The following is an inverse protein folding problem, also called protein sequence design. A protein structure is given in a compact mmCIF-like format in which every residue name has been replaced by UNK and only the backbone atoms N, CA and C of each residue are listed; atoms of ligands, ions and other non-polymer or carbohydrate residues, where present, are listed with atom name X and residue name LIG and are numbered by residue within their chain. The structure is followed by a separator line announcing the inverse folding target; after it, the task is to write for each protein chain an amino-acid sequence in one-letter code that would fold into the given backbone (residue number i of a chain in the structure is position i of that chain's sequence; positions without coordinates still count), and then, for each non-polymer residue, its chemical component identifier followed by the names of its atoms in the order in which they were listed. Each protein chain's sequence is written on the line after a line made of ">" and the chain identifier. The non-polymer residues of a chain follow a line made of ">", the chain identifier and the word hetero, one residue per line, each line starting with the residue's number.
data_IF_876249357859
#
_entry.id   IF_876249357859
#
_cell.length_a   1.000
_cell.length_b   1.000
_cell.length_c   1.000
_cell.angle_alpha   90.00
_cell.angle_beta   90.00
_cell.angle_gamma   90.00
#
_symmetry.space_group_name_H-M   'P 1'
#
loop_
_entity.id
_entity.type
_entity.pdbx_description
1 polymer ?
#
# COMPACT_ATOMS: atom_id res chain seq x y z
N UNK A 1 16.14 -38.83 -14.18
CA UNK A 1 15.48 -39.43 -13.47
C UNK A 1 15.15 -38.57 -12.65
N UNK A 2 14.12 -37.66 -13.15
CA UNK A 2 13.86 -36.67 -11.76
C UNK A 2 12.37 -37.18 -10.92
N UNK A 3 12.60 -37.11 -9.89
CA UNK A 3 11.85 -37.16 -8.91
C UNK A 3 10.25 -35.94 -8.85
N UNK A 4 9.56 -36.44 -9.11
CA UNK A 4 7.69 -35.64 -8.13
C UNK A 4 8.09 -34.97 -7.28
N UNK A 5 7.41 -33.61 -7.59
CA UNK A 5 6.70 -32.92 -6.37
C UNK A 5 5.72 -32.85 -6.57
N UNK A 6 4.48 -33.49 -5.66
CA UNK A 6 2.88 -33.20 -5.42
C UNK A 6 2.57 -31.93 -5.37
N UNK A 7 1.29 -32.06 -6.10
CA UNK A 7 0.58 -30.80 -6.15
C UNK A 7 -0.59 -30.62 -5.15
N UNK A 8 -0.22 -30.03 -4.20
CA UNK A 8 -1.61 -29.41 -3.15
C UNK A 8 -2.49 -28.70 -3.92
N UNK A 9 -3.59 -29.46 -3.94
CA UNK A 9 -4.89 -29.04 -4.56
C UNK A 9 -5.54 -28.27 -3.58
N UNK A 10 -6.06 -26.89 -4.08
CA UNK A 10 -6.62 -26.08 -2.77
C UNK A 10 -7.96 -26.35 -3.33
N UNK A 11 -9.02 -27.31 -3.02
CA UNK A 11 -10.54 -27.05 -2.82
C UNK A 11 -11.43 -25.57 -2.59
N UNK A 12 -11.63 -25.53 -3.86
CA UNK A 12 -12.87 -24.61 -3.83
C UNK A 12 -14.19 -25.02 -2.82
N UNK A 13 -14.40 -23.26 -1.95
CA UNK A 13 -15.37 -23.43 -1.61
C UNK A 13 -15.29 -22.49 -0.23
N UNK A 14 -15.58 -21.30 -0.51
CA UNK A 14 -16.52 -19.85 0.59
C UNK A 14 -16.39 -18.91 -0.27
N UNK A 15 -17.75 -18.29 -0.18
CA UNK A 15 -17.77 -17.10 -0.54
C UNK A 15 -16.90 -16.32 -0.22
N UNK A 16 -16.18 -15.13 -0.80
CA UNK A 16 -15.92 -13.87 -0.55
C UNK A 16 -16.50 -13.12 0.44
N UNK A 17 -16.38 -13.24 2.19
CA UNK A 17 -16.42 -12.46 2.90
C UNK A 17 -16.19 -10.88 2.35
N UNK A 18 -17.32 -10.24 2.43
CA UNK A 18 -17.39 -8.75 2.20
C UNK A 18 -16.33 -8.45 3.45
N UNK A 19 -15.20 -7.38 3.31
CA UNK A 19 -14.58 -7.26 4.22
C UNK A 19 -14.74 -5.72 4.61
N UNK A 20 -15.64 -5.42 5.31
CA UNK A 20 -15.45 -3.82 6.38
C UNK A 20 -14.60 -3.38 6.70
N UNK A 21 -13.92 -2.56 6.50
CA UNK A 21 -12.81 -1.77 6.58
C UNK A 21 -13.05 -1.45 8.59
N UNK A 22 -12.70 -2.13 9.62
CA UNK A 22 -13.00 -1.76 10.98
C UNK A 22 -13.21 -0.65 11.43
N UNK A 23 -14.57 -0.46 12.23
CA UNK A 23 -14.83 1.20 12.16
C UNK A 23 -13.45 1.54 12.96
N UNK A 24 -13.16 3.03 13.50
CA UNK A 24 -12.36 3.48 14.36
C UNK A 24 -12.23 2.82 15.65
N UNK A 25 -13.09 2.40 16.04
CA UNK A 25 -13.69 2.16 17.65
C UNK A 25 -13.02 0.75 17.49
N UNK A 26 -13.04 -0.20 16.54
CA UNK A 26 -12.52 -1.83 16.32
C UNK A 26 -11.18 -1.71 16.10
N UNK A 27 -10.93 -0.47 15.83
CA UNK A 27 -9.08 -0.17 15.63
C UNK A 27 -8.95 -0.03 16.65
N UNK A 28 -8.51 1.00 17.27
CA UNK A 28 -9.03 1.09 18.98
C UNK A 28 -9.30 0.02 19.66
N UNK A 29 -10.12 -0.42 19.81
CA UNK A 29 -10.30 -1.87 20.83
C UNK A 29 -8.92 -2.50 20.69
N UNK A 30 -8.69 -2.82 19.37
CA UNK A 30 -7.52 -3.76 19.04
C UNK A 30 -6.24 -3.09 19.71
N UNK A 31 -5.69 -2.34 19.91
CA UNK A 31 -4.78 -1.19 19.85
C UNK A 31 -4.92 -0.96 21.34
N UNK A 32 -6.41 -0.73 22.38
CA UNK A 32 -5.87 -0.92 23.75
C UNK A 32 -6.00 -2.38 24.37
N UNK A 33 -6.07 -3.43 23.83
CA UNK A 33 -5.95 -4.24 24.27
C UNK A 33 -4.63 -5.58 24.63
N UNK A 34 -3.58 -4.53 23.94
CA UNK A 34 -2.34 -4.31 24.20
C UNK A 34 -1.26 -3.20 24.68
N UNK A 35 -2.77 -2.41 25.10
CA UNK A 35 -1.69 -1.43 25.96
C UNK A 35 -2.34 -1.23 27.42
N UNK A 36 -2.65 -2.13 28.09
CA UNK A 36 -3.35 -1.84 29.30
C UNK A 36 -2.24 -1.91 30.42
N UNK A 37 -1.92 -0.50 30.75
CA UNK A 37 -1.53 -0.39 31.91
C UNK A 37 -0.72 1.46 32.33
N UNK A 38 -1.90 2.21 32.09
CA UNK A 38 -2.02 3.10 33.29
C UNK A 38 -3.69 3.86 32.93
N UNK A 39 -4.53 3.55 33.63
CA UNK A 39 -5.44 4.31 33.42
C UNK A 39 -5.69 5.74 34.37
N UNK A 40 -6.23 6.49 33.88
CA UNK A 40 -7.53 7.59 34.95
C UNK A 40 -8.08 8.41 33.44
N UNK A 41 -9.35 7.90 33.86
CA UNK A 41 -10.73 8.20 33.15
C UNK A 41 -10.45 10.20 33.63
N UNK A 42 -11.09 10.84 31.97
CA UNK A 42 -11.88 11.80 32.88
C UNK A 42 -12.59 12.26 31.28
N UNK A 43 -13.98 12.46 31.87
CA UNK A 43 -15.22 12.56 31.38
C UNK A 43 -15.64 13.90 30.87
N UNK A 44 -15.89 14.03 28.68
CA UNK A 44 -16.20 15.06 29.18
C UNK A 44 -16.98 15.69 27.19
N UNK A 45 -18.01 15.69 27.24
CA UNK A 45 -18.79 16.09 26.32
C UNK A 45 -18.74 17.03 25.72
N UNK A 46 -19.84 16.79 24.63
CA UNK A 46 -20.21 17.39 23.32
C UNK A 46 -19.62 17.52 22.11
N UNK A 47 -20.30 17.07 21.06
CA UNK A 47 -20.01 17.13 19.43
C UNK A 47 -19.40 18.40 19.05
N UNK A 48 -18.52 18.49 18.83
CA UNK A 48 -17.85 19.83 18.08
C UNK A 48 -17.84 19.46 16.36
N UNK A 49 -18.55 20.11 16.01
CA UNK A 49 -18.59 20.73 13.88
C UNK A 49 -17.34 20.16 13.61
N UNK A 50 -17.63 18.91 12.65
CA UNK A 50 -16.54 18.48 11.70
C UNK A 50 -16.03 19.52 10.59
N UNK A 51 -15.05 19.81 11.20
CA UNK A 51 -14.19 20.77 10.22
C UNK A 51 -13.57 20.13 8.85
N UNK A 52 -14.38 20.82 7.43
CA UNK A 52 -14.31 19.98 6.50
C UNK A 52 -12.90 19.54 5.82
N UNK A 53 -12.18 18.44 5.95
CA UNK A 53 -10.86 18.17 5.24
C UNK A 53 -10.65 18.95 3.64
N UNK A 54 -9.46 19.68 3.72
CA UNK A 54 -8.60 20.06 2.67
C UNK A 54 -8.48 18.69 2.17
N UNK A 55 -8.42 18.34 0.65
CA UNK A 55 -7.77 17.59 0.40
C UNK A 55 -7.80 16.51 -0.27
N UNK A 56 -8.89 15.98 -0.31
CA UNK A 56 -9.98 15.16 -1.53
C UNK A 56 -9.69 15.45 -2.76
N UNK A 57 -9.47 14.67 -3.14
CA UNK A 57 -9.46 14.83 -4.77
C UNK A 57 -10.98 14.28 -4.85
N UNK A 58 -11.73 14.62 -5.42
CA UNK A 58 -12.88 14.76 -6.00
C UNK A 58 -13.26 13.99 -7.58
N UNK A 59 -14.20 13.11 -7.69
CA UNK A 59 -14.53 12.44 -8.76
C UNK A 59 -14.54 14.15 -9.88
N UNK A 60 -15.08 14.79 -9.46
CA UNK A 60 -15.38 16.11 -10.54
C UNK A 60 -13.88 16.71 -10.70
N UNK A 61 -13.15 16.46 -10.56
CA UNK A 61 -11.59 16.96 -10.45
C UNK A 61 -10.57 15.99 -11.10
N UNK A 62 -11.23 15.00 -11.75
CA UNK A 62 -10.54 13.93 -12.07
C UNK A 62 -10.27 14.06 -13.86
N UNK A 63 -8.83 14.43 -13.88
CA UNK A 63 -8.71 15.08 -15.42
C UNK A 63 -9.40 13.91 -16.67
N UNK A 64 -10.19 14.37 -17.45
CA UNK A 64 -11.12 14.18 -18.59
C UNK A 64 -10.85 12.69 -19.14
N UNK A 65 -11.69 12.00 -18.85
CA UNK A 65 -11.04 10.53 -19.17
C UNK A 65 -10.57 10.02 -20.38
N UNK A 66 -11.17 11.34 -21.22
CA UNK A 66 -10.97 10.67 -23.11
C UNK A 66 -9.43 9.77 -23.36
N UNK A 67 -8.33 10.82 -22.66
CA UNK A 67 -6.69 10.55 -22.59
C UNK A 67 -6.66 9.02 -22.25
N UNK A 68 -6.88 8.90 -20.85
CA UNK A 68 -6.74 7.48 -20.15
C UNK A 68 -7.28 6.41 -20.60
N UNK A 69 -8.15 6.60 -20.64
CA UNK A 69 -9.42 5.36 -21.02
C UNK A 69 -8.95 4.91 -22.12
N UNK A 70 -7.62 5.36 -23.27
CA UNK A 70 -7.35 4.62 -24.02
C UNK A 70 -6.15 3.37 -23.80
N UNK A 71 -5.29 4.37 -23.08
CA UNK A 71 -4.02 3.51 -22.09
C UNK A 71 -4.80 1.93 -21.53
N UNK A 72 -6.03 2.06 -20.81
CA UNK A 72 -6.17 0.92 -19.97
C UNK A 72 -7.44 0.10 -20.77
N UNK A 73 -8.02 0.58 -21.97
CA UNK A 73 -8.85 -0.09 -22.34
C UNK A 73 -9.05 -1.77 -22.50
N UNK A 74 -7.43 -2.11 -22.64
CA UNK A 74 -7.01 -3.14 -22.67
C UNK A 74 -7.09 -4.21 -21.61
N UNK A 75 -6.82 -3.69 -20.86
CA UNK A 75 -7.96 -4.41 -19.27
C UNK A 75 -9.11 -4.23 -19.48
N UNK A 76 -9.89 -3.51 -19.77
CA UNK A 76 -11.28 -3.82 -19.65
C UNK A 76 -11.50 -4.77 -20.60
N UNK A 77 -11.15 -4.97 -21.68
CA UNK A 77 -11.31 -6.11 -22.99
C UNK A 77 -11.09 -7.37 -21.99
N UNK A 78 -10.43 -7.63 -21.12
CA UNK A 78 -9.53 -8.44 -20.27
C UNK A 78 -10.20 -8.98 -18.87
N UNK A 79 -11.46 -7.98 -19.10
CA UNK A 79 -12.40 -8.25 -18.27
C UNK A 79 -11.75 -7.59 -16.36
N UNK A 80 -11.01 -7.04 -16.26
CA UNK A 80 -10.26 -6.72 -14.80
C UNK A 80 -11.02 -5.70 -14.33
N UNK A 81 -11.85 -4.45 -15.00
CA UNK A 81 -12.60 -3.85 -14.44
C UNK A 81 -13.67 -3.17 -15.94
N UNK A 82 -14.95 -2.44 -15.68
CA UNK A 82 -16.18 -2.27 -16.26
C UNK A 82 -15.76 -1.01 -17.33
N UNK A 83 -15.32 -0.18 -16.40
CA UNK A 83 -15.02 1.19 -17.10
C UNK A 83 -13.87 2.15 -16.15
N UNK A 84 -13.15 3.72 -16.82
CA UNK A 84 -12.32 4.28 -16.12
C UNK A 84 -13.04 5.63 -16.18
N UNK A 85 -13.19 6.17 -14.58
CA UNK A 85 -13.57 7.76 -14.03
C UNK A 85 -12.92 8.88 -15.03
N UNK A 86 -11.31 8.41 -14.33
CA UNK A 86 -10.45 9.26 -14.73
C UNK A 86 -9.26 8.80 -13.82
N UNK A 87 -7.76 9.96 -13.98
CA UNK A 87 -6.84 9.66 -13.56
C UNK A 87 -7.13 10.40 -12.08
N UNK A 88 -6.50 9.53 -10.75
CA UNK A 88 -6.91 9.58 -9.09
C UNK A 88 -5.24 10.78 -9.30
N UNK A 89 -4.10 10.02 -9.79
CA UNK A 89 -2.86 10.72 -9.46
C UNK A 89 -1.78 9.98 -10.66
N UNK A 90 -1.25 11.16 -11.06
CA UNK A 90 0.22 10.67 -12.32
C UNK A 90 1.51 10.68 -11.26
N UNK A 91 2.30 9.76 -11.67
CA UNK A 91 3.52 9.80 -11.27
C UNK A 91 4.62 9.22 -12.42
N UNK A 92 6.00 9.91 -12.00
CA UNK A 92 6.90 9.14 -12.83
C UNK A 92 7.14 7.64 -13.13
N UNK A 93 6.74 6.70 -12.08
CA UNK A 93 6.36 5.47 -12.17
C UNK A 93 5.57 4.99 -12.09
N UNK A 94 4.22 5.46 -11.92
CA UNK A 94 2.86 5.25 -12.25
C UNK A 94 1.92 5.96 -12.15
N UNK A 95 0.55 5.54 -12.80
CA UNK A 95 -0.74 6.09 -12.94
C UNK A 95 -1.66 5.69 -12.44
N UNK A 96 -1.82 5.99 -11.84
CA UNK A 96 -3.72 5.60 -11.01
C UNK A 96 -5.04 6.39 -11.46
N UNK A 97 -5.73 5.59 -11.73
CA UNK A 97 -6.96 5.15 -12.20
C UNK A 97 -8.09 5.10 -11.33
N UNK A 98 -9.07 6.01 -11.54
CA UNK A 98 -10.46 5.57 -10.73
C UNK A 98 -11.48 4.88 -11.96
N UNK A 99 -11.58 3.73 -11.29
CA UNK A 99 -12.77 2.60 -12.28
C UNK A 99 -13.39 2.20 -11.55
N UNK A 100 -14.74 1.54 -12.31
CA UNK A 100 -15.71 0.47 -11.87
C UNK A 100 -15.03 -1.02 -11.76
N UNK A 101 -15.45 -1.52 -10.92
CA UNK A 101 -15.49 -3.11 -11.14
C UNK A 101 -16.69 -3.28 -10.59
N UNK A 102 -16.86 -5.04 -11.32
CA UNK A 102 -18.40 -5.69 -10.59
C UNK A 102 -18.87 -5.67 -8.80
N UNK A 103 -17.94 -5.14 -8.17
CA UNK A 103 -17.73 -4.74 -7.06
C UNK A 103 -17.54 -3.63 -5.96
N UNK A 104 -18.06 -2.91 -6.77
CA UNK A 104 -17.67 -1.42 -6.83
C UNK A 104 -16.49 -0.84 -7.09
N UNK A 105 -16.27 0.32 -6.91
CA UNK A 105 -14.92 1.33 -7.28
C UNK A 105 -13.65 0.50 -7.16
N UNK A 106 -12.82 0.97 -8.26
CA UNK A 106 -11.21 0.26 -8.05
C UNK A 106 -10.44 1.37 -8.38
N UNK A 107 -9.14 0.83 -7.90
CA UNK A 107 -7.85 1.57 -7.95
C UNK A 107 -6.71 1.16 -8.99
N UNK A 108 -6.73 1.81 -10.69
CA UNK A 108 -6.09 0.69 -11.39
C UNK A 108 -4.76 1.35 -11.66
N UNK A 109 -3.66 1.01 -10.48
CA UNK A 109 -2.62 1.65 -10.90
C UNK A 109 -1.33 0.76 -11.77
N UNK A 110 -0.85 1.81 -12.93
CA UNK A 110 -0.48 1.66 -14.00
C UNK A 110 0.98 1.81 -14.27
N UNK A 111 1.83 1.15 -14.16
CA UNK A 111 3.28 1.40 -13.92
C UNK A 111 3.78 1.84 -15.15
N UNK A 112 4.83 2.53 -15.31
CA UNK A 112 5.01 2.99 -16.36
C UNK A 112 6.87 3.04 -16.57
N UNK A 113 7.41 3.57 -17.34
CA UNK A 113 8.91 3.98 -17.74
C UNK A 113 9.51 4.50 -17.00
N UNK A 114 10.66 3.90 -16.45
CA UNK A 114 11.41 4.64 -14.84
C UNK A 114 12.77 5.14 -15.89
N UNK A 115 12.22 6.36 -16.07
CA UNK A 115 13.63 7.89 -16.40
C UNK A 115 14.22 7.87 -15.75
N UNK A 116 14.39 7.54 -14.80
CA UNK A 116 15.36 7.68 -13.34
C UNK A 116 15.37 7.19 -11.98
N UNK A 117 16.02 6.20 -12.27
CA UNK A 117 16.18 5.55 -10.40
C UNK A 117 17.50 5.39 -10.03
N UNK A 118 18.19 6.89 -9.53
CA UNK A 118 19.86 6.18 -9.49
C UNK A 118 19.86 5.00 -7.92
N UNK A 119 19.17 5.07 -7.32
CA UNK A 119 19.20 3.46 -6.51
C UNK A 119 18.35 2.37 -6.47
N UNK A 120 18.15 2.06 -7.33
CA UNK A 120 17.44 0.54 -7.88
C UNK A 120 17.93 -0.74 -7.61
N UNK A 121 19.21 -0.54 -7.30
CA UNK A 121 20.15 -1.77 -7.15
C UNK A 121 19.78 -2.58 -6.21
N UNK A 122 19.72 -1.54 -4.87
CA UNK A 122 19.27 -2.43 -3.67
C UNK A 122 18.31 -3.47 -3.31
N UNK A 123 16.81 -2.51 -4.26
CA UNK A 123 15.95 -3.43 -4.24
C UNK A 123 15.44 -4.62 -5.35
N UNK A 124 16.53 -5.00 -5.83
CA UNK A 124 16.46 -5.58 -6.58
C UNK A 124 17.05 -6.88 -6.39
N UNK A 125 17.60 -7.44 -5.05
CA UNK A 125 18.41 -8.68 -4.70
C UNK A 125 16.80 -9.22 -3.84
N UNK A 126 16.79 -10.33 -5.02
CA UNK A 126 15.25 -11.62 -4.53
C UNK A 126 14.24 -11.32 -5.31
N UNK A 127 14.47 -10.31 -6.41
CA UNK A 127 13.05 -10.39 -7.32
C UNK A 127 13.32 -11.90 -8.06
N UNK A 128 12.85 -12.37 -8.49
CA UNK A 128 12.43 -13.47 -9.78
C UNK A 128 12.31 -12.85 -11.38
N UNK A 129 13.71 -12.36 -11.47
CA UNK A 129 13.85 -11.85 -13.38
C UNK A 129 14.13 -12.80 -13.69
N UNK A 130 13.08 -13.25 -14.93
CA UNK A 130 13.30 -14.12 -15.41
C UNK A 130 14.28 -15.16 -16.34
N UNK A 131 14.07 -15.68 -17.51
CA UNK A 131 15.39 -15.87 -18.13
C UNK A 131 16.78 -15.07 -18.55
N UNK A 132 17.81 -15.42 -18.79
CA UNK A 132 18.82 -14.50 -19.02
C UNK A 132 18.65 -13.40 -20.06
N UNK A 133 18.08 -13.57 -20.87
CA UNK A 133 17.74 -13.07 -21.95
C UNK A 133 16.58 -11.76 -21.20
N UNK A 134 15.42 -12.11 -20.49
CA UNK A 134 15.05 -10.74 -20.22
C UNK A 134 15.86 -9.89 -18.88
N UNK A 135 16.75 -10.18 -18.06
CA UNK A 135 17.47 -9.98 -17.38
C UNK A 135 18.41 -9.07 -17.99
N UNK A 136 19.05 -9.47 -19.39
CA UNK A 136 19.95 -8.59 -20.34
C UNK A 136 19.17 -7.36 -20.36
N UNK A 137 18.08 -7.89 -21.09
CA UNK A 137 16.73 -6.78 -21.75
C UNK A 137 16.64 -5.51 -20.76
N UNK A 138 16.24 -6.01 -19.57
CA UNK A 138 16.29 -5.26 -18.22
C UNK A 138 17.35 -4.16 -18.33
N UNK A 139 19.07 -4.92 -17.87
CA UNK A 139 20.08 -3.96 -17.63
C UNK A 139 20.17 -3.26 -18.66
N UNK A 140 20.17 -3.56 -19.96
CA UNK A 140 20.10 -2.67 -21.13
C UNK A 140 18.81 -1.59 -21.48
N UNK A 141 18.21 -1.76 -20.37
CA UNK A 141 16.30 -0.73 -20.56
C UNK A 141 16.46 -0.68 -22.13
N UNK A 142 16.50 -2.21 -22.99
CA UNK A 142 15.34 -2.00 -24.04
C UNK A 142 13.30 -1.45 -23.53
N UNK A 143 13.01 -1.12 -24.97
CA UNK A 143 11.75 -1.19 -24.57
C UNK A 143 11.02 -2.64 -24.25
N UNK A 144 11.29 -3.87 -24.42
CA UNK A 144 11.00 -4.56 -24.09
C UNK A 144 11.43 -5.15 -22.23
N UNK A 145 12.87 -4.58 -22.33
CA UNK A 145 13.49 -4.17 -20.49
C UNK A 145 12.49 -3.87 -19.87
N UNK A 146 12.18 -2.64 -20.14
CA UNK A 146 11.54 -1.63 -19.54
C UNK A 146 9.73 -2.02 -19.06
N UNK A 147 9.21 -2.25 -19.78
CA UNK A 147 8.45 -3.44 -20.01
C UNK A 147 7.97 -4.43 -18.82
N UNK A 148 9.04 -5.33 -18.66
CA UNK A 148 9.44 -6.53 -18.25
C UNK A 148 10.00 -6.09 -16.55
N UNK A 149 10.78 -5.06 -16.54
CA UNK A 149 10.48 -3.97 -15.04
C UNK A 149 9.39 -3.90 -14.18
N UNK A 150 8.15 -2.98 -15.23
CA UNK A 150 7.68 -2.34 -15.07
C UNK A 150 6.18 -3.86 -14.27
N UNK A 151 6.38 -4.91 -15.18
CA UNK A 151 5.84 -6.13 -14.69
C UNK A 151 6.32 -6.67 -13.69
N UNK A 152 7.39 -6.79 -13.41
CA UNK A 152 8.04 -7.06 -12.23
C UNK A 152 7.73 -6.09 -10.89
N UNK A 153 7.38 -4.96 -10.98
CA UNK A 153 7.17 -4.20 -9.93
C UNK A 153 5.73 -4.28 -9.26
N UNK A 154 4.91 -4.22 -10.59
CA UNK A 154 3.43 -4.89 -10.56
C UNK A 154 3.00 -6.07 -9.46
N UNK A 155 3.78 -7.21 -10.43
CA UNK A 155 3.87 -8.52 -9.49
C UNK A 155 4.35 -8.66 -8.00
N UNK A 156 5.48 -7.78 -7.75
CA UNK A 156 5.95 -7.67 -6.25
C UNK A 156 4.75 -6.63 -5.52
N UNK A 157 4.36 -5.48 -5.91
CA UNK A 157 3.28 -4.56 -4.92
C UNK A 157 2.34 -5.60 -4.65
N UNK A 158 1.61 -7.00 -5.77
CA UNK A 158 0.66 -7.28 -5.73
C UNK A 158 1.04 -8.57 -4.34
N UNK A 159 2.36 -9.41 -4.65
CA UNK A 159 2.87 -10.37 -3.61
C UNK A 159 3.23 -9.13 -1.99
N UNK A 160 3.51 -8.25 -2.05
CA UNK A 160 3.30 -7.35 -0.99
C UNK A 160 1.97 -7.35 -0.45
N UNK A 161 0.77 -6.72 -1.17
CA UNK A 161 -0.26 -6.65 -0.67
C UNK A 161 -1.19 -7.91 0.06
N UNK A 162 -0.91 -8.81 -0.43
CA UNK A 162 -1.31 -10.13 0.23
C UNK A 162 -0.66 -10.73 1.30
N UNK A 163 0.51 -10.48 1.32
CA UNK A 163 1.39 -10.58 2.61
C UNK A 163 0.93 -9.78 3.67
N UNK A 164 0.81 -8.44 3.50
CA UNK A 164 0.57 -7.53 4.31
C UNK A 164 -1.13 -7.51 4.81
N UNK A 165 -2.04 -8.14 4.02
CA UNK A 165 -3.30 -8.50 4.03
C UNK A 165 -3.55 -10.01 4.81
N UNK A 166 -2.77 -10.66 4.58
CA UNK A 166 -2.09 -11.82 5.42
C UNK A 166 -1.88 -11.72 6.84
N UNK A 167 -1.48 -10.91 7.11
CA UNK A 167 -0.95 -10.49 8.49
C UNK A 167 -2.06 -9.41 9.13
N UNK A 168 -2.92 -8.93 8.72
CA UNK A 168 -4.05 -7.77 9.12
C UNK A 168 -3.94 -6.59 8.82
N UNK A 169 -2.63 -6.09 8.30
CA UNK A 169 -2.16 -5.01 7.89
C UNK A 169 -3.01 -3.98 6.94
N UNK A 170 -3.53 -3.10 7.51
CA UNK A 170 -4.90 -2.43 6.27
C UNK A 170 -3.89 -1.95 4.90
N UNK A 171 -4.16 -2.59 3.68
CA UNK A 171 -3.98 -2.20 2.59
C UNK A 171 -5.13 -1.86 1.79
N UNK A 172 -5.16 -1.58 0.24
CA UNK A 172 -5.85 -1.94 -0.35
C UNK A 172 -6.00 -3.30 -1.04
N UNK A 173 -7.57 -3.70 -0.92
CA UNK A 173 -7.61 -5.55 -1.01
C UNK A 173 -7.33 -5.35 -2.45
N UNK A 174 -6.31 -6.84 -3.22
CA UNK A 174 -5.82 -6.65 -4.37
C UNK A 174 -7.31 -7.70 -5.00
N UNK A 175 -7.53 -7.70 -6.03
CA UNK A 175 -8.35 -7.78 -7.41
C UNK A 175 -8.21 -8.68 -7.92
N UNK A 176 -6.93 -9.43 -8.31
CA UNK A 176 -5.93 -10.41 -8.34
C UNK A 176 -5.78 -11.24 -7.72
N UNK A 177 -5.67 -12.90 -7.51
CA UNK A 177 -5.90 -13.45 -6.86
C UNK A 177 -4.45 -13.82 -6.16
N UNK A 178 -3.80 -14.88 -5.16
CA UNK A 178 -2.56 -14.56 -4.73
C UNK A 178 -1.78 -15.62 -6.03
N UNK A 179 -2.42 -16.26 -6.64
CA UNK A 179 -1.50 -17.55 -7.51
C UNK A 179 -0.62 -16.64 -8.65
N UNK A 180 0.15 -16.75 -8.29
CA UNK A 180 1.89 -16.52 -9.28
C UNK A 180 1.08 -16.70 -10.47
N UNK A 181 0.26 -17.22 -10.84
CA UNK A 181 0.21 -17.03 -12.76
C UNK A 181 -0.60 -16.15 -13.12
N UNK A 182 -1.80 -16.01 -11.92
CA UNK A 182 -2.59 -14.49 -12.05
C UNK A 182 -1.92 -13.19 -12.22
N UNK A 183 -0.79 -13.28 -11.24
CA UNK A 183 -0.03 -12.12 -10.75
C UNK A 183 0.52 -11.49 -12.45
N UNK A 184 1.27 -12.71 -12.62
CA UNK A 184 1.81 -12.44 -13.72
C UNK A 184 1.51 -11.94 -15.10
N UNK A 185 0.09 -12.34 -14.91
CA UNK A 185 -1.08 -12.04 -16.32
C UNK A 185 -1.40 -10.97 -16.08
N UNK A 186 -1.38 -9.99 -15.10
CA UNK A 186 -1.67 -9.10 -14.88
C UNK A 186 -0.31 -8.14 -15.85
N UNK A 187 0.67 -8.14 -15.92
CA UNK A 187 1.87 -7.43 -16.51
C UNK A 187 1.93 -6.19 -15.58
N UNK A 188 1.98 -4.90 -15.88
CA UNK A 188 2.65 -3.87 -15.67
C UNK A 188 1.41 -3.28 -15.02
N UNK A 189 0.72 -3.63 -13.92
CA UNK A 189 -0.50 -3.03 -13.46
C UNK A 189 -1.07 -4.06 -12.20
N UNK A 190 -1.17 -3.22 -11.43
CA UNK A 190 -2.10 -3.60 -10.14
C UNK A 190 -3.24 -2.91 -10.01
N UNK A 191 -4.61 -3.79 -9.98
CA UNK A 191 -5.74 -3.81 -9.62
C UNK A 191 -6.21 -3.62 -7.88
N UNK A 192 -7.03 -3.14 -7.29
CA UNK A 192 -6.86 -2.65 -6.12
C UNK A 192 -8.57 -2.08 -6.08
N UNK A 193 -9.26 -2.23 -4.64
CA UNK A 193 -10.33 -1.58 -3.84
C UNK A 193 -9.60 -0.26 -3.49
N UNK A 194 -10.81 0.68 -4.51
CA UNK A 194 -10.55 2.15 -4.01
C UNK A 194 -10.67 2.48 -2.78
N UNK A 195 -10.04 3.00 -2.09
CA UNK A 195 -10.14 3.63 -0.79
C UNK A 195 -10.68 5.12 -0.42
N UNK A 196 -12.16 5.23 -0.61
CA UNK A 196 -12.49 6.25 -0.89
C UNK A 196 -14.10 6.22 -0.56
N UNK A 197 -15.11 7.41 -0.93
CA UNK A 197 -16.13 7.50 -1.06
C UNK A 197 -16.83 8.37 -2.28
N UNK A 198 -17.65 8.61 -2.35
CA UNK A 198 -18.52 9.55 -3.20
C UNK A 198 -18.37 10.88 -3.53
N UNK A 199 -17.11 11.21 -2.35
CA UNK A 199 -17.36 12.54 -2.26
C UNK A 199 -15.42 12.64 -2.27
N UNK A 200 -14.60 11.47 -2.99
CA UNK A 200 -13.58 11.89 -3.21
C UNK A 200 -12.48 10.80 -2.33
N UNK A 201 -11.15 10.30 -3.18
CA UNK A 201 -10.43 9.17 -2.82
C UNK A 201 -9.60 9.78 -1.28
N UNK A 202 -9.99 8.62 -0.48
CA UNK A 202 -8.81 9.05 0.65
C UNK A 202 -7.83 9.96 0.73
N UNK A 203 -7.45 10.70 1.68
CA UNK A 203 -5.99 12.01 1.51
C UNK A 203 -5.46 11.53 1.76
N UNK A 204 -4.31 11.29 1.88
CA UNK A 204 -3.00 11.38 2.23
C UNK A 204 -3.16 12.08 3.87
N UNK A 205 -2.17 11.17 4.70
CA UNK A 205 -2.07 11.90 6.15
C UNK A 205 -1.37 13.03 5.43
N UNK A 206 -0.41 12.96 4.62
CA UNK A 206 0.48 14.70 4.00
C UNK A 206 -0.36 15.20 3.76
N UNK A 207 -2.04 15.12 3.44
CA UNK A 207 -2.33 16.30 2.75
C UNK A 207 -3.65 16.65 3.57
N UNK A 208 -4.22 16.04 4.41
CA UNK A 208 -5.12 15.98 5.45
C UNK A 208 -4.75 16.49 6.52
N UNK A 209 -5.82 17.55 6.96
CA UNK A 209 -5.30 18.58 8.01
C UNK A 209 -6.40 18.14 9.24
N UNK A 210 -5.46 17.42 10.53
CA UNK A 210 -6.05 16.61 11.47
C UNK A 210 -5.91 17.71 12.66
N UNK A 211 -6.53 17.24 13.36
CA UNK A 211 -6.96 17.73 14.78
C UNK A 211 -5.49 17.34 15.37
N UNK A 212 -4.96 17.16 16.94
CA UNK A 212 -3.81 16.99 17.16
C UNK A 212 -4.05 15.63 18.01
N UNK A 213 -5.20 15.63 18.37
CA UNK A 213 -5.73 14.24 19.20
C UNK A 213 -5.77 13.03 18.00
N UNK A 214 -6.42 13.47 16.84
CA UNK A 214 -6.31 12.67 15.17
C UNK A 214 -4.71 12.65 14.57
N UNK A 215 -3.86 13.38 14.96
CA UNK A 215 -2.67 13.35 14.59
C UNK A 215 -1.88 12.34 15.30
N UNK A 216 -2.29 12.49 16.94
CA UNK A 216 -1.23 11.42 17.83
C UNK A 216 -2.47 10.20 17.49
N UNK A 217 -3.30 9.65 17.35
CA UNK A 217 -3.99 8.31 17.13
C UNK A 217 -3.19 8.04 15.75
N UNK A 218 -3.32 8.87 14.56
CA UNK A 218 -2.93 8.17 13.39
C UNK A 218 -1.48 8.01 13.64
N UNK A 219 -0.03 8.99 14.03
CA UNK A 219 0.77 8.45 14.68
C UNK A 219 1.19 7.00 15.26
N UNK A 220 0.49 7.03 16.27
CA UNK A 220 0.26 5.35 17.13
C UNK A 220 0.20 4.52 16.17
N UNK A 221 -0.92 4.39 15.46
CA UNK A 221 -1.50 3.56 13.96
C UNK A 221 -0.17 3.15 13.34
N UNK A 222 0.83 4.25 13.14
CA UNK A 222 1.28 4.32 12.10
C UNK A 222 2.28 3.40 12.39
N UNK A 223 2.99 3.57 13.78
CA UNK A 223 3.92 2.74 14.58
C UNK A 223 3.80 1.29 15.07
N UNK A 224 2.48 1.69 15.24
CA UNK A 224 1.98 0.16 15.30
C UNK A 224 2.28 -0.72 13.76
N UNK A 225 1.66 -0.19 13.10
CA UNK A 225 1.97 -0.86 11.29
C UNK A 225 3.51 -1.18 11.00
N UNK A 226 4.30 -0.39 10.50
CA UNK A 226 5.73 -0.22 11.06
C UNK A 226 5.82 -1.43 11.79
N UNK A 227 5.55 -1.90 13.09
CA UNK A 227 6.39 -2.92 14.05
C UNK A 227 5.10 -4.23 13.14
N UNK A 228 3.97 -4.48 12.99
CA UNK A 228 3.46 -5.22 11.81
C UNK A 228 4.00 -5.82 10.58
N UNK A 229 4.48 -4.94 10.18
CA UNK A 229 5.38 -4.98 8.74
C UNK A 229 6.52 -5.48 9.13
N UNK A 230 7.20 -5.64 10.24
CA UNK A 230 8.54 -5.99 10.96
C UNK A 230 8.05 -7.57 11.28
N UNK A 231 7.35 -7.72 12.18
CA UNK A 231 7.33 -8.94 12.23
C UNK A 231 6.26 -9.87 11.18
N UNK A 232 5.57 -9.58 10.41
CA UNK A 232 5.31 -10.46 8.89
C UNK A 232 6.47 -10.76 7.58
N UNK A 233 8.08 -10.17 8.62
CA UNK A 233 8.99 -10.43 7.97
C UNK A 233 9.01 -9.57 6.94
N UNK A 234 9.11 -8.32 6.78
CA UNK A 234 9.31 -7.53 5.58
C UNK A 234 9.92 -6.17 6.09
N UNK A 235 10.20 -4.81 5.67
CA UNK A 235 10.01 -3.71 5.57
C UNK A 235 9.44 -3.33 4.51
N UNK A 236 8.83 -1.91 4.91
CA UNK A 236 8.25 -0.86 3.47
C UNK A 236 9.49 -0.42 2.95
N UNK A 237 10.43 0.30 3.14
CA UNK A 237 11.61 0.39 2.70
C UNK A 237 11.28 2.08 2.03
N UNK A 238 10.42 3.05 2.46
CA UNK A 238 9.42 3.91 1.69
C UNK A 238 8.64 4.63 2.79
N UNK A 239 8.60 4.37 3.98
CA UNK A 239 7.30 4.56 5.03
C UNK A 239 7.16 5.87 5.10
N UNK A 240 6.23 6.76 5.31
CA UNK A 240 5.66 8.16 5.24
C UNK A 240 4.70 8.47 5.25
N UNK A 241 4.36 9.79 5.79
CA UNK A 241 2.85 10.24 5.33
C UNK A 241 2.01 10.27 4.29
N UNK A 242 3.33 10.02 2.98
CA UNK A 242 2.58 9.93 1.54
C UNK A 242 2.46 8.86 1.08
N UNK A 243 2.73 7.67 1.59
CA UNK A 243 2.62 6.68 1.55
C UNK A 243 0.86 5.69 2.72
N UNK A 244 0.50 6.76 3.46
CA UNK A 244 -0.04 6.52 3.95
C UNK A 244 -1.47 7.01 4.30
N UNK A 245 -2.81 6.03 3.61
CA UNK A 245 -3.88 6.94 3.70
C UNK A 245 -4.79 7.20 5.05
N UNK A 246 -5.85 8.64 5.08
CA UNK A 246 -6.60 8.98 6.55
C UNK A 246 -7.99 8.51 6.21
N UNK A 247 -8.40 7.23 6.58
CA UNK A 247 -9.91 6.97 6.20
C UNK A 247 -10.35 6.71 7.27
N UNK A 248 -11.75 6.80 7.55
CA UNK A 248 -12.47 6.59 8.61
C UNK A 248 -12.15 6.75 9.87
N UNK A 249 -10.98 7.18 10.33
CA UNK A 249 -10.26 6.99 11.24
C UNK A 249 -8.76 6.40 11.38
N UNK A 250 -8.90 5.42 10.61
CA UNK A 250 -7.70 4.55 10.45
C UNK A 250 -6.53 5.28 9.31
N UNK A 251 -5.60 4.30 9.45
CA UNK A 251 -4.56 4.52 9.14
C UNK A 251 -4.44 3.33 7.86
N UNK A 252 -4.33 3.56 6.66
CA UNK A 252 -4.19 2.48 5.41
C UNK A 252 -3.02 2.77 4.81
N UNK A 253 -2.11 1.55 4.41
CA UNK A 253 -0.75 1.26 3.70
C UNK A 253 -0.72 1.23 2.30
N UNK A 254 -0.22 1.99 1.74
CA UNK A 254 -0.33 1.96 0.35
C UNK A 254 1.46 2.19 -0.46
N UNK A 255 1.41 1.48 -1.68
CA UNK A 255 2.41 1.76 -2.26
C UNK A 255 3.74 1.15 -1.83
N UNK A 256 3.89 -0.55 -2.25
CA UNK A 256 4.69 -1.63 -1.86
C UNK A 256 5.46 -2.15 -2.89
N UNK A 257 5.81 -1.35 -3.63
CA UNK A 257 6.82 -1.95 -4.66
C UNK A 257 8.41 -2.01 -4.09
N UNK A 258 8.32 -1.13 -3.61
CA UNK A 258 10.00 -1.24 -2.78
C UNK A 258 10.40 -1.95 -1.25
N UNK A 259 9.19 -2.77 -0.78
CA UNK A 259 9.00 -3.29 0.28
C UNK A 259 9.81 -4.82 0.64
N UNK A 260 11.10 -4.83 1.02
CA UNK A 260 11.83 -6.28 1.21
C UNK A 260 11.79 -7.05 2.30
N UNK A 261 12.17 -7.90 2.03
CA UNK A 261 12.67 -9.10 2.88
C UNK A 261 13.33 -8.34 4.13
N UNK A 262 12.92 -9.09 5.50
CA UNK A 262 13.53 -8.63 6.79
C UNK A 262 14.98 -9.33 7.06
N UNK A 263 14.93 -10.39 6.27
CA UNK A 263 16.18 -11.03 5.78
C UNK A 263 17.70 -10.83 5.12
N UNK A 264 17.08 -9.81 4.44
CA UNK A 264 17.74 -8.34 3.54
C UNK A 264 18.61 -8.01 4.73
N UNK A 265 20.37 -8.10 3.77
CA UNK A 265 21.49 -7.31 4.84
C UNK A 265 21.13 -5.68 5.02
N UNK A 266 20.68 -5.30 4.51
CA UNK A 266 20.31 -3.48 4.54
C UNK A 266 19.08 -3.13 5.31
N UNK A 267 18.06 -4.30 5.97
CA UNK A 267 16.86 -4.82 6.41
C UNK A 267 16.74 -3.38 7.88
N UNK A 268 17.36 -3.63 8.72
CA UNK A 268 17.35 -2.89 9.97
C UNK A 268 18.35 -1.65 8.98
N UNK A 269 18.62 -1.41 9.03
CA UNK A 269 19.43 0.06 8.01
C UNK A 269 17.65 1.32 7.21
N UNK A 270 17.00 0.07 6.29
CA UNK A 270 16.00 0.35 5.69
C UNK A 270 14.74 0.57 6.77
N UNK A 271 14.41 -0.09 7.98
CA UNK A 271 13.85 0.21 8.96
C UNK A 271 14.05 1.60 9.77
N UNK A 272 15.35 1.30 10.01
CA UNK A 272 15.82 3.01 10.72
C UNK A 272 14.84 4.38 9.74
N UNK A 273 15.34 4.09 8.33
CA UNK A 273 14.97 5.28 7.68
C UNK A 273 13.49 5.28 7.69
N UNK A 274 12.96 3.81 7.69
CA UNK A 274 11.49 4.25 7.45
C UNK A 274 10.58 5.16 8.84
N UNK A 275 11.46 4.63 9.91
CA UNK A 275 10.66 5.61 11.47
C UNK A 275 11.47 6.70 11.46
N UNK A 276 12.79 7.12 10.81
CA UNK A 276 12.93 8.67 10.46
C UNK A 276 11.88 9.11 9.29
N UNK A 277 11.81 8.64 8.09
CA UNK A 277 10.87 9.45 7.46
C UNK A 277 9.47 9.74 7.77
N UNK A 278 9.19 8.59 8.99
CA UNK A 278 7.70 8.86 9.64
C UNK A 278 7.82 9.77 10.34
N UNK A 279 8.97 9.93 11.26
CA UNK A 279 8.94 11.20 12.31
C UNK A 279 8.59 12.39 11.34
N UNK A 280 9.69 12.41 10.74
CA UNK A 280 10.04 13.38 9.61
C UNK A 280 9.11 14.47 9.12
N UNK A 281 7.94 13.00 8.32
CA UNK A 281 6.55 13.89 7.76
C UNK A 281 5.66 14.10 8.99
N UNK A 282 5.64 13.86 9.79
CA UNK A 282 5.10 13.66 10.66
C UNK A 282 4.61 14.98 11.98
N UNK A 283 6.31 15.33 11.22
CA UNK A 283 6.36 16.69 11.78
C UNK A 283 5.23 18.10 11.51
N UNK A 284 5.22 17.81 10.29
CA UNK A 284 4.14 19.10 9.43
C UNK A 284 2.76 18.91 10.33
N UNK A 285 2.20 17.66 10.48
CA UNK A 285 0.88 17.60 11.49
C UNK A 285 1.23 17.76 12.66
N UNK A 286 2.14 18.58 13.34
CA UNK A 286 2.43 19.06 14.84
C UNK A 286 2.67 18.09 15.59
N UNK A 287 3.52 16.92 15.45
CA UNK A 287 4.13 15.54 15.92
C UNK A 287 5.72 15.75 15.63
N UNK A 288 6.35 15.80 16.75
CA UNK A 288 8.33 16.02 16.93
C UNK A 288 8.49 14.69 17.88
N UNK A 289 8.82 13.60 17.04
CA UNK A 289 9.39 12.23 17.71
C UNK A 289 10.27 11.62 17.65
N UNK A 290 10.98 10.66 18.29
CA UNK A 290 12.46 10.24 18.04
C UNK A 290 12.39 9.39 17.51
N UNK A 291 12.78 9.19 16.57
CA UNK A 291 12.80 7.95 15.58
C UNK A 291 13.21 6.31 16.31
N UNK A 292 14.64 7.05 17.20
CA UNK A 292 15.22 5.79 17.72
C UNK A 292 14.04 5.40 18.60
N UNK A 293 13.20 5.70 19.26
CA UNK A 293 11.99 5.46 20.08
C UNK A 293 11.09 4.71 19.22
N UNK A 294 10.88 5.15 18.09
CA UNK A 294 9.97 4.66 17.19
C UNK A 294 10.44 3.38 16.57
N UNK A 295 11.87 3.05 16.32
CA UNK A 295 12.56 1.54 15.46
C UNK A 295 12.42 0.39 17.11
N UNK A 296 12.49 0.99 18.15
CA UNK A 296 12.76 0.54 19.73
C UNK A 296 11.40 -0.05 19.80
N UNK A 297 10.10 0.55 19.61
CA UNK A 297 8.87 0.44 19.71
C UNK A 297 8.30 -0.60 18.75
N UNK A 298 8.72 -0.66 17.37
CA UNK A 298 8.68 -1.56 16.18
C UNK A 298 9.62 -2.58 16.18
N UNK A 299 10.77 -2.94 16.42
CA UNK A 299 11.20 -4.28 16.86
C UNK A 299 11.10 -5.30 18.22
N UNK A 300 10.11 -4.24 19.23
CA UNK A 300 8.58 -4.89 20.09
C UNK A 300 10.87 -5.03 21.44
N UNK A 301 9.94 -5.53 22.62
CA UNK A 301 10.97 -6.22 23.54
C UNK A 301 11.71 -7.65 23.13
N UNK A 302 13.40 -7.16 22.59
CA UNK A 302 14.31 -8.18 22.65
C UNK A 302 13.63 -9.55 23.45
N UNK A 303 12.99 -10.74 22.84
CA UNK A 303 12.65 -12.09 23.00
C UNK A 303 13.93 -12.61 23.14
#
# INVERSE_FOLDING_TARGET
>A
MIRSLREERWSHGRRPCAFTPPSAGDTLKRIKRHVAHDDQEESFGQRKDRRRPRGRVRAANLTDAAGGVAEVAWLIERGFFTSVEGELKSGKEATVYLGHGPTGLVAVKVYREVRSFKNDARYREGRFVGDARTAKAIAKRTGFGKKAQAALWAAHEYHMLWRFRAAGIPVPEPLVGPERSEILKSGEVVLMRYIGDERGAAPRLADVALSETEARSAFQQSVHWLGEIWRAGFVHADYSTYNLLWWDGGVVVIDLPQAVDARHKEARELLARDADSLCTSFRTLGLDEDPARVVAQALGPKG
#
